data_IF_282619554916
#
_entry.id   IF_282619554916
#
_cell.length_a   1.000
_cell.length_b   1.000
_cell.length_c   1.000
_cell.angle_alpha   90.00
_cell.angle_beta   90.00
_cell.angle_gamma   90.00
#
_symmetry.space_group_name_H-M   'P 1'
#
loop_
_entity.id
_entity.type
_entity.pdbx_description
1 polymer ?
#
# COMPACT_ATOMS: atom_id res chain seq x y z
N UNK A 1 1.47 38.76 -2.30
CA UNK A 1 1.58 37.22 -2.93
C UNK A 1 2.10 37.18 -4.12
N UNK A 2 3.56 37.24 -3.61
CA UNK A 2 5.14 36.72 -4.87
C UNK A 2 4.84 35.18 -5.89
N UNK A 3 3.83 35.58 -6.47
CA UNK A 3 4.10 34.63 -7.94
C UNK A 3 5.66 34.03 -7.74
N UNK A 4 6.04 32.93 -7.00
CA UNK A 4 6.64 31.77 -7.37
C UNK A 4 6.46 30.93 -7.95
N UNK A 5 7.41 30.25 -9.46
CA UNK A 5 7.07 29.71 -10.43
C UNK A 5 7.53 28.43 -9.15
N UNK A 6 6.22 27.48 -9.41
CA UNK A 6 6.13 25.69 -8.85
C UNK A 6 7.76 25.51 -8.93
N UNK A 7 8.21 25.39 -10.28
CA UNK A 7 9.78 24.90 -10.34
C UNK A 7 11.01 25.15 -10.12
N UNK A 8 10.60 26.40 -8.85
CA UNK A 8 12.02 26.98 -7.92
C UNK A 8 11.79 25.66 -6.84
N UNK A 9 10.96 25.03 -6.21
CA UNK A 9 10.71 23.84 -5.30
C UNK A 9 11.40 22.53 -6.14
N UNK A 10 11.76 22.50 -7.47
CA UNK A 10 12.25 20.83 -7.23
C UNK A 10 14.19 21.36 -8.00
N UNK A 11 14.80 22.58 -7.38
CA UNK A 11 16.37 22.64 -8.05
C UNK A 11 17.22 22.07 -6.66
N UNK A 12 18.07 21.04 -7.29
CA UNK A 12 18.83 20.36 -6.46
C UNK A 12 19.61 21.25 -5.50
N UNK A 13 19.57 22.32 -5.68
CA UNK A 13 20.28 23.83 -4.02
C UNK A 13 19.69 22.75 -2.88
N UNK A 14 18.60 22.77 -2.07
CA UNK A 14 18.21 22.27 -1.03
C UNK A 14 17.62 20.85 -0.63
N UNK A 15 18.98 20.24 -0.38
CA UNK A 15 19.09 19.44 -0.13
C UNK A 15 18.54 19.09 1.44
N UNK A 16 18.43 20.34 2.21
CA UNK A 16 17.96 19.83 3.42
C UNK A 16 16.11 20.17 3.14
N UNK A 17 15.43 20.53 2.16
CA UNK A 17 14.12 20.44 2.00
C UNK A 17 13.61 19.15 1.99
N UNK A 18 14.78 18.28 0.97
CA UNK A 18 14.45 17.30 0.13
C UNK A 18 14.50 15.99 1.69
N UNK A 19 15.27 16.37 2.21
CA UNK A 19 15.63 15.11 3.15
C UNK A 19 14.71 15.71 4.75
N UNK A 20 13.73 16.81 4.76
CA UNK A 20 13.00 16.60 5.44
C UNK A 20 11.16 15.96 4.57
N UNK A 21 11.49 16.47 3.16
CA UNK A 21 10.44 15.94 2.47
C UNK A 21 10.28 14.47 3.00
N UNK A 22 11.37 13.49 3.02
CA UNK A 22 11.73 11.79 2.78
C UNK A 22 11.51 11.63 4.09
N UNK A 23 11.50 12.26 5.20
CA UNK A 23 11.77 11.74 6.54
C UNK A 23 10.31 12.35 7.26
N UNK A 24 9.46 13.10 6.39
CA UNK A 24 8.13 13.20 6.54
C UNK A 24 7.29 11.86 5.45
N UNK A 25 7.76 11.68 4.60
CA UNK A 25 6.87 10.67 3.60
C UNK A 25 7.30 9.54 4.47
N UNK A 26 8.66 9.03 5.33
CA UNK A 26 8.64 7.75 5.82
C UNK A 26 7.75 8.06 7.38
N UNK A 27 8.48 8.75 7.85
CA UNK A 27 6.93 8.94 8.87
C UNK A 27 5.47 8.61 8.82
N UNK A 28 4.94 9.14 7.29
CA UNK A 28 3.88 9.09 7.05
C UNK A 28 3.26 7.48 7.22
N UNK A 29 4.39 6.69 6.23
CA UNK A 29 4.22 5.67 5.92
C UNK A 29 4.05 4.69 7.16
N UNK A 30 5.07 5.07 7.99
CA UNK A 30 5.43 4.30 9.32
C UNK A 30 4.31 4.23 10.31
N UNK A 31 3.54 5.43 9.96
CA UNK A 31 1.84 5.68 11.23
C UNK A 31 1.10 4.97 10.04
N UNK A 32 0.91 4.83 8.82
CA UNK A 32 -0.19 4.20 8.14
C UNK A 32 0.06 3.01 8.43
N UNK A 33 1.22 2.34 8.34
CA UNK A 33 1.29 0.90 8.66
C UNK A 33 1.05 0.73 10.07
N UNK A 34 1.67 1.46 11.07
CA UNK A 34 1.46 1.29 12.44
C UNK A 34 -0.28 1.03 12.66
N UNK A 35 -0.96 2.02 12.05
CA UNK A 35 -2.37 1.76 12.06
C UNK A 35 -3.16 0.87 11.57
N UNK A 36 -2.42 -0.09 11.01
CA UNK A 36 -2.85 -1.26 10.28
C UNK A 36 -2.60 -2.46 10.85
N UNK A 37 -1.39 -2.59 11.61
CA UNK A 37 -0.77 -3.35 12.65
C UNK A 37 -1.76 -3.52 13.95
N UNK A 38 -2.76 -2.42 14.11
CA UNK A 38 -3.87 -2.68 15.18
C UNK A 38 -4.77 -3.67 15.00
N UNK A 39 -4.92 -4.31 13.63
CA UNK A 39 -5.88 -6.19 13.57
C UNK A 39 -4.90 -7.20 13.86
N UNK A 40 -3.26 -6.67 13.83
CA UNK A 40 -2.46 -7.64 14.02
C UNK A 40 -2.82 -8.84 15.37
N UNK A 41 -3.09 -8.41 16.76
CA UNK A 41 -3.47 -9.21 18.09
C UNK A 41 -4.55 -10.50 17.20
N UNK A 42 -5.58 -9.89 16.43
CA UNK A 42 -6.76 -10.73 16.34
C UNK A 42 -6.25 -11.63 15.31
N UNK A 43 -5.45 -11.42 14.09
CA UNK A 43 -5.03 -12.57 13.75
C UNK A 43 -3.77 -13.45 14.28
N UNK A 44 -3.66 -13.25 15.75
CA UNK A 44 -2.87 -14.25 16.62
C UNK A 44 -3.87 -15.52 16.78
N UNK A 45 -5.13 -15.44 16.59
CA UNK A 45 -5.90 -16.53 17.22
C UNK A 45 -5.56 -17.60 16.19
N UNK A 46 -5.71 -18.88 16.67
CA UNK A 46 -5.26 -19.97 16.25
C UNK A 46 -6.30 -20.14 15.04
N UNK A 47 -7.61 -19.84 15.02
CA UNK A 47 -8.86 -19.74 14.62
C UNK A 47 -8.64 -19.33 12.99
N UNK A 48 -7.54 -18.43 13.26
CA UNK A 48 -7.25 -17.83 11.77
C UNK A 48 -5.84 -18.53 11.09
N UNK A 49 -5.52 -19.54 11.44
CA UNK A 49 -4.57 -20.36 10.81
C UNK A 49 -4.62 -21.91 10.60
N UNK A 50 -4.63 -22.45 9.10
CA UNK A 50 -3.89 -23.72 9.29
C UNK A 50 -2.92 -23.90 8.61
N UNK A 51 -2.59 -24.71 10.09
CA UNK A 51 -0.81 -25.23 10.18
C UNK A 51 -0.09 -23.67 10.60
N UNK A 52 0.31 -23.49 9.59
CA UNK A 52 1.48 -22.65 9.46
C UNK A 52 0.97 -21.20 8.77
N UNK A 53 -0.10 -20.91 8.06
CA UNK A 53 -0.45 -20.69 7.26
C UNK A 53 -1.81 -19.48 7.93
N UNK A 54 -1.19 -18.00 7.78
CA UNK A 54 -2.54 -17.07 7.45
C UNK A 54 -3.69 -17.46 6.82
N UNK A 55 -4.98 -17.96 7.17
CA UNK A 55 -6.43 -17.66 6.15
C UNK A 55 -6.52 -16.24 5.75
N UNK A 56 -7.00 -16.27 4.50
CA UNK A 56 -7.05 -14.98 3.71
C UNK A 56 -8.32 -14.55 4.17
N UNK A 57 -8.68 -13.22 4.18
CA UNK A 57 -9.91 -12.37 4.75
C UNK A 57 -11.23 -12.16 3.18
N UNK A 58 -10.74 -12.85 2.52
CA UNK A 58 -11.87 -12.94 1.44
C UNK A 58 -11.52 -14.25 -0.12
N UNK A 59 -12.61 -14.20 -0.11
CA UNK A 59 -13.12 -15.46 -1.33
C UNK A 59 -11.96 -14.92 -2.68
N UNK A 60 -12.09 -13.59 -3.01
CA UNK A 60 -11.17 -12.86 -4.43
C UNK A 60 -9.85 -13.35 -4.04
N UNK A 61 -9.16 -13.48 -2.68
CA UNK A 61 -8.09 -13.75 -2.41
C UNK A 61 -7.13 -14.79 -2.68
N UNK A 62 -8.34 -15.41 -2.23
CA UNK A 62 -8.06 -17.08 -2.80
C UNK A 62 -7.87 -17.47 -3.97
N UNK A 63 -9.26 -17.03 -4.54
CA UNK A 63 -8.81 -16.97 -6.19
C UNK A 63 -7.73 -16.55 -6.72
N UNK A 64 -7.10 -15.41 -6.58
CA UNK A 64 -5.67 -14.87 -6.82
C UNK A 64 -4.82 -15.86 -6.40
N UNK A 65 -4.52 -16.31 -5.20
CA UNK A 65 -3.63 -17.30 -4.94
C UNK A 65 -3.74 -18.61 -5.72
N UNK A 66 -4.59 -19.32 -5.92
CA UNK A 66 -5.08 -20.50 -6.52
C UNK A 66 -4.48 -20.06 -7.97
N UNK A 67 -4.59 -19.19 -8.80
CA UNK A 67 -4.33 -18.51 -10.21
C UNK A 67 -3.06 -18.26 -10.23
N UNK A 68 -2.18 -17.69 -9.01
CA UNK A 68 -0.83 -17.75 -8.95
C UNK A 68 -0.08 -19.14 -8.63
N UNK A 69 -0.85 -20.06 -7.59
CA UNK A 69 -0.55 -21.76 -7.90
C UNK A 69 -0.16 -22.05 -9.56
N UNK A 70 -1.18 -22.05 -10.27
CA UNK A 70 -1.31 -22.71 -11.64
C UNK A 70 -3.08 -23.01 -11.73
N UNK A 71 -4.26 -22.60 -11.15
CA UNK A 71 -4.91 -23.41 -10.90
C UNK A 71 -6.14 -22.37 -10.73
N UNK A 72 -6.78 -22.96 -11.26
CA UNK A 72 -8.61 -22.36 -11.78
C UNK A 72 -8.67 -21.22 -12.84
N UNK A 73 -9.56 -20.65 -12.65
CA UNK A 73 -9.39 -18.98 -13.96
C UNK A 73 -8.78 -18.49 -13.97
N UNK A 74 -8.16 -17.88 -13.16
CA UNK A 74 -7.29 -16.61 -12.35
C UNK A 74 -5.83 -17.10 -13.15
N UNK A 75 -5.58 -18.32 -13.80
CA UNK A 75 -4.50 -18.19 -13.80
C UNK A 75 -4.03 -17.68 -15.23
N UNK A 76 -2.87 -16.70 -15.33
CA UNK A 76 -2.46 -15.25 -16.14
C UNK A 76 -2.78 -14.33 -15.76
N UNK A 77 -4.12 -14.28 -14.94
CA UNK A 77 -4.55 -12.90 -14.54
C UNK A 77 -3.71 -11.96 -14.13
N UNK A 78 -3.48 -10.85 -14.58
CA UNK A 78 -2.42 -9.53 -14.04
C UNK A 78 -2.01 -9.63 -12.63
N UNK A 79 -3.50 -10.02 -11.65
CA UNK A 79 -3.29 -10.25 -10.26
C UNK A 79 -2.55 -11.34 -9.79
N UNK A 80 -2.66 -12.78 -10.23
CA UNK A 80 -2.32 -13.91 -9.95
C UNK A 80 -0.56 -14.05 -10.51
N UNK A 81 -0.34 -13.04 -11.71
CA UNK A 81 0.71 -13.71 -12.17
C UNK A 81 2.08 -12.11 -11.44
N UNK A 82 0.88 -11.16 -10.77
CA UNK A 82 1.68 -10.29 -10.15
C UNK A 82 1.86 -10.89 -8.61
N UNK A 83 1.44 -11.69 -8.04
CA UNK A 83 1.06 -12.31 -7.24
C UNK A 83 2.42 -13.30 -6.78
N UNK A 84 2.58 -14.04 -7.86
CA UNK A 84 3.97 -15.33 -8.45
C UNK A 84 4.62 -14.19 -8.36
N UNK A 85 5.05 -13.69 -9.39
CA UNK A 85 6.12 -12.59 -9.66
C UNK A 85 6.83 -12.15 -8.03
N UNK A 86 6.35 -11.52 -6.92
CA UNK A 86 6.53 -11.19 -5.92
C UNK A 86 6.92 -12.20 -4.89
N UNK A 87 5.71 -13.53 -4.82
CA UNK A 87 6.74 -14.69 -3.94
C UNK A 87 7.71 -15.55 -4.45
N UNK A 88 7.78 -15.21 -5.82
CA UNK A 88 9.42 -16.19 -6.36
C UNK A 88 10.39 -14.67 -5.97
N UNK A 89 10.23 -13.61 -6.29
CA UNK A 89 10.79 -12.80 -5.79
C UNK A 89 11.35 -12.61 -4.35
N UNK A 90 10.68 -12.86 -3.25
CA UNK A 90 10.38 -12.73 -1.82
C UNK A 90 11.00 -14.32 -1.12
N UNK A 91 11.02 -15.41 -2.50
CA UNK A 91 11.39 -16.83 -1.92
C UNK A 91 10.46 -17.07 -0.89
N UNK A 92 8.94 -16.91 -1.24
CA UNK A 92 7.74 -17.39 -0.28
C UNK A 92 7.12 -18.10 -1.29
N UNK A 93 5.74 -18.35 -0.28
CA UNK A 93 4.55 -18.47 -1.37
C UNK A 93 3.46 -17.74 -1.84
N UNK A 94 2.84 -17.82 -2.16
CA UNK A 94 1.48 -16.85 -2.91
C UNK A 94 0.82 -16.40 -2.07
N UNK A 95 0.35 -17.11 -0.54
CA UNK A 95 -0.61 -16.71 0.39
C UNK A 95 0.29 -16.24 1.45
N UNK A 96 1.52 -16.12 1.55
CA UNK A 96 2.06 -15.67 2.44
C UNK A 96 2.30 -14.11 1.81
N UNK A 97 2.41 -13.72 0.21
CA UNK A 97 2.04 -12.00 0.16
C UNK A 97 0.99 -11.52 -0.52
N UNK A 98 -0.02 -12.76 -0.78
CA UNK A 98 -1.42 -12.17 -0.51
C UNK A 98 -1.86 -11.61 1.04
N UNK A 99 -1.40 -12.32 1.96
CA UNK A 99 -1.68 -11.97 3.50
C UNK A 99 -1.10 -10.31 3.42
N UNK A 100 0.11 -10.42 3.70
CA UNK A 100 0.62 -8.83 3.55
C UNK A 100 0.56 -7.82 2.94
N UNK A 101 0.68 -8.08 1.92
CA UNK A 101 0.91 -7.41 0.78
C UNK A 101 -0.36 -5.97 0.60
N UNK A 102 -1.29 -6.55 0.71
CA UNK A 102 -2.86 -5.17 0.81
C UNK A 102 -2.73 -4.25 2.02
N UNK A 103 -1.74 -4.61 2.86
CA UNK A 103 -1.81 -3.98 4.20
C UNK A 103 -0.34 -3.12 3.49
N UNK A 104 0.43 -3.92 2.82
CA UNK A 104 2.13 -2.80 2.53
C UNK A 104 1.74 -1.91 1.61
N UNK A 105 1.15 -2.06 0.33
CA UNK A 105 0.65 -0.98 -0.70
C UNK A 105 0.05 0.07 0.07
N UNK A 106 -1.06 0.07 0.46
CA UNK A 106 -2.35 0.56 0.69
C UNK A 106 -1.20 1.79 1.44
N UNK A 107 -0.62 1.23 2.66
CA UNK A 107 0.69 2.58 3.13
C UNK A 107 1.06 3.43 2.28
N UNK A 108 1.43 3.18 1.07
CA UNK A 108 2.13 3.59 0.01
C UNK A 108 1.20 4.46 -0.64
N UNK A 109 -0.43 4.47 -1.00
CA UNK A 109 -1.29 5.58 -0.93
C UNK A 109 -0.91 6.39 -0.15
N UNK A 110 -1.25 6.64 1.34
CA UNK A 110 -0.65 7.23 1.99
C UNK A 110 0.51 8.38 1.45
N UNK A 111 1.90 7.80 1.52
CA UNK A 111 3.03 8.40 0.77
C UNK A 111 2.92 9.34 -0.74
N UNK A 112 2.11 8.92 -0.91
CA UNK A 112 1.67 9.17 -2.99
C UNK A 112 0.72 10.93 -2.73
N UNK A 113 -0.36 10.53 -2.18
CA UNK A 113 -0.98 12.01 -1.27
C UNK A 113 -0.46 12.49 -0.76
N UNK A 114 0.45 12.10 0.70
CA UNK A 114 1.21 13.13 0.90
C UNK A 114 2.39 13.98 0.00
N UNK A 115 3.07 13.50 -0.89
CA UNK A 115 4.06 13.73 -2.09
C UNK A 115 3.39 14.80 -2.77
N UNK A 116 1.86 14.32 -3.11
CA UNK A 116 1.01 15.42 -4.13
C UNK A 116 0.77 16.82 -3.02
N UNK A 117 0.33 17.00 -2.00
CA UNK A 117 -0.08 17.61 -0.96
C UNK A 117 1.22 18.43 -0.79
N UNK A 118 2.22 17.69 -0.60
CA UNK A 118 3.73 18.31 -0.18
C UNK A 118 3.89 19.25 -1.41
N UNK A 119 3.92 18.65 -2.91
CA UNK A 119 4.05 19.56 -4.32
C UNK A 119 3.28 20.75 -4.13
N UNK A 120 2.62 20.70 -3.89
CA UNK A 120 1.45 22.15 -3.30
C UNK A 120 1.79 22.55 -2.07
N UNK A 121 3.00 22.52 -1.56
CA UNK A 121 3.78 23.90 -0.98
C UNK A 121 3.54 23.49 0.85
N UNK A 122 2.82 22.07 0.91
CA UNK A 122 2.67 22.09 2.78
C UNK A 122 3.02 20.91 3.17
N UNK A 123 3.91 20.38 3.92
CA UNK A 123 4.23 18.95 4.53
C UNK A 123 3.17 18.68 5.75
N UNK A 124 2.71 19.39 6.41
CA UNK A 124 2.01 19.11 7.43
C UNK A 124 0.42 18.80 6.67
N UNK A 125 -0.01 19.26 6.03
CA UNK A 125 -1.59 19.15 4.84
C UNK A 125 -1.29 17.67 4.58
N UNK A 126 0.31 17.62 4.03
CA UNK A 126 0.46 16.32 3.24
C UNK A 126 0.22 15.22 4.34
N UNK A 127 1.27 15.33 5.47
CA UNK A 127 1.32 14.37 6.42
C UNK A 127 -0.58 13.43 6.51
N UNK A 128 -1.02 15.14 6.68
CA UNK A 128 -2.93 14.82 7.47
C UNK A 128 -3.73 14.17 6.32
N UNK A 129 -3.47 14.57 5.16
CA UNK A 129 -4.42 13.74 4.02
C UNK A 129 -4.11 12.77 3.72
N UNK A 130 -2.53 12.37 3.14
CA UNK A 130 -2.16 10.80 3.43
C UNK A 130 -2.62 10.00 4.54
N UNK A 131 -2.45 9.86 5.38
CA UNK A 131 -3.52 9.27 6.94
C UNK A 131 -4.52 9.39 6.40
N UNK A 132 -5.58 10.60 6.35
CA UNK A 132 -6.69 10.67 5.93
C UNK A 132 -7.21 9.69 5.07
N UNK A 133 -6.55 9.43 3.90
CA UNK A 133 -7.06 8.89 2.91
C UNK A 133 -6.73 7.03 2.60
N UNK A 134 -5.28 7.08 3.75
CA UNK A 134 -5.10 5.73 4.07
C UNK A 134 -6.30 4.99 4.74
N UNK A 135 -6.42 5.70 5.26
CA UNK A 135 -7.53 5.45 7.31
C UNK A 135 -9.17 5.33 6.40
N UNK A 136 -9.41 6.20 5.16
CA UNK A 136 -10.67 6.41 4.85
C UNK A 136 -11.95 4.92 5.27
N UNK A 137 -12.87 5.28 5.37
CA UNK A 137 -13.27 3.50 6.06
C UNK A 137 -13.48 2.99 4.49
N UNK A 138 -13.72 3.16 3.35
CA UNK A 138 -14.36 2.17 2.67
C UNK A 138 -12.68 1.15 2.10
N UNK A 139 -11.92 2.31 1.95
CA UNK A 139 -10.14 2.00 1.69
C UNK A 139 -9.45 0.56 2.23
N UNK A 140 -9.36 1.67 3.82
CA UNK A 140 -9.20 0.22 4.87
C UNK A 140 -9.74 -1.27 4.84
N UNK A 141 -10.97 -1.09 5.18
CA UNK A 141 -11.53 -1.97 4.75
C UNK A 141 -11.27 -2.85 3.76
N UNK A 142 -11.06 -2.01 2.76
CA UNK A 142 -10.45 -3.46 1.49
C UNK A 142 -8.97 -3.75 1.60
N UNK A 143 -8.56 -2.79 2.55
CA UNK A 143 -6.55 -3.16 2.20
C UNK A 143 -6.37 -3.71 3.69
N UNK A 144 -6.76 -4.70 4.28
CA UNK A 144 -6.15 -5.41 5.49
C UNK A 144 -5.54 -6.37 5.21
N UNK A 145 -5.43 -7.03 6.11
CA UNK A 145 -4.48 -7.87 5.87
C UNK A 145 -5.09 -9.21 5.55
N UNK A 146 -4.89 -9.68 5.09
CA UNK A 146 -5.56 -11.13 3.62
C UNK A 146 -6.14 -10.73 2.97
N UNK A 147 -6.64 -9.45 3.04
CA UNK A 147 -7.39 -9.16 1.85
C UNK A 147 -7.27 -8.53 0.09
N UNK A 148 -6.49 -9.31 -0.69
CA UNK A 148 -5.52 -9.65 -2.08
C UNK A 148 -6.84 -9.13 -2.49
N UNK A 149 -6.93 -7.93 -3.35
CA UNK A 149 -8.14 -7.75 -4.20
C UNK A 149 -7.67 -7.02 -4.84
N UNK A 150 -8.67 -6.71 -6.34
CA UNK A 150 -8.40 -5.42 -7.24
C UNK A 150 -8.00 -4.47 -7.11
N UNK A 151 -9.28 -3.99 -5.94
CA UNK A 151 -9.13 -2.47 -5.24
C UNK A 151 -7.92 -1.92 -4.66
N UNK A 152 -6.98 -2.36 -4.25
CA UNK A 152 -5.48 -2.26 -3.82
C UNK A 152 -5.21 -1.25 -4.82
N UNK A 153 -5.11 -2.06 -6.35
CA UNK A 153 -4.35 -1.76 -7.40
C UNK A 153 -5.07 -0.28 -8.34
N UNK A 154 -6.25 -0.69 -8.27
CA UNK A 154 -7.25 0.32 -8.90
C UNK A 154 -7.07 1.70 -8.21
N UNK A 155 -6.93 1.97 -6.92
CA UNK A 155 -6.75 3.21 -6.11
C UNK A 155 -4.97 3.64 -6.57
N UNK A 156 -4.17 2.96 -6.29
CA UNK A 156 -2.60 2.64 -6.16
C UNK A 156 -2.20 3.63 -7.48
N UNK A 157 -2.40 2.59 -8.80
CA UNK A 157 -1.63 3.03 -9.88
C UNK A 157 -2.03 4.44 -10.64
N UNK A 158 -3.42 4.70 -10.37
CA UNK A 158 -4.11 5.75 -10.83
C UNK A 158 -3.74 7.06 -9.75
N UNK A 159 -3.05 7.27 -8.89
CA UNK A 159 -2.29 7.78 -7.89
C UNK A 159 -1.40 8.51 -8.36
N UNK A 160 -0.30 7.16 -8.56
CA UNK A 160 0.86 7.06 -9.02
C UNK A 160 1.15 7.39 -10.32
N UNK A 161 0.35 7.25 -11.37
CA UNK A 161 0.57 8.29 -12.18
C UNK A 161 0.32 9.30 -12.42
N UNK A 162 -0.82 9.83 -11.59
CA UNK A 162 -0.78 11.02 -11.88
C UNK A 162 0.05 12.09 -10.82
N UNK A 163 0.75 11.40 -9.94
CA UNK A 163 2.57 11.98 -9.51
C UNK A 163 3.34 12.06 -10.23
N UNK A 164 3.19 11.57 -11.46
CA UNK A 164 4.23 11.12 -12.40
C UNK A 164 4.45 11.99 -13.37
#
# INVERSE_FOLDING_TARGET
MTDKPVSVYFTAENRTFWLHGLFWGLVTLGLAFALRMLEWPCWQNPEYRLGSEWLLATHDAYHWVAGAEGFGHAVGHPMAVMLRGMADLLGTYPAAVAFWFPALLSCFVAVIVYAWVWALGSMEAGVAAGLLTSLAPGFLARTLLGYYDTDLVTLFFPLLMTLA
#
